data_IF_255529917189
#
_entry.id   IF_255529917189
#
_cell.length_a   1.000
_cell.length_b   1.000
_cell.length_c   1.000
_cell.angle_alpha   90.00
_cell.angle_beta   90.00
_cell.angle_gamma   90.00
#
_symmetry.space_group_name_H-M   'P 1'
#
loop_
_entity.id
_entity.type
_entity.pdbx_description
1 polymer ?
#
# COMPACT_ATOMS: atom_id res chain seq x y z
N UNK A 1 21.39 -25.18 -8.56
CA UNK A 1 22.35 -24.83 -7.25
C UNK A 1 21.48 -24.09 -6.42
N UNK A 2 20.99 -24.81 -5.32
CA UNK A 2 20.93 -23.92 -3.60
C UNK A 2 19.93 -22.75 -3.54
N UNK A 3 19.07 -22.77 -3.34
CA UNK A 3 18.25 -21.55 -2.74
C UNK A 3 17.38 -21.99 -2.30
N UNK A 4 17.52 -22.38 -0.84
CA UNK A 4 17.30 -21.99 0.17
C UNK A 4 15.78 -22.90 0.85
N UNK A 5 15.51 -24.23 1.15
CA UNK A 5 14.26 -24.91 1.79
C UNK A 5 14.09 -23.98 3.07
N UNK A 6 13.69 -23.35 2.88
CA UNK A 6 13.40 -22.15 4.12
C UNK A 6 12.03 -22.71 4.87
N UNK A 7 12.46 -23.97 5.77
CA UNK A 7 11.37 -24.53 6.87
C UNK A 7 9.97 -24.36 6.32
N UNK A 8 9.61 -26.08 6.32
CA UNK A 8 8.06 -25.98 6.12
C UNK A 8 7.43 -25.70 7.19
N UNK A 9 7.37 -24.69 7.48
CA UNK A 9 6.42 -24.17 8.85
C UNK A 9 5.07 -24.99 8.88
N UNK A 10 5.19 -25.19 10.46
CA UNK A 10 3.77 -25.88 11.31
C UNK A 10 2.57 -25.85 10.40
N UNK A 11 2.25 -24.45 9.17
CA UNK A 11 0.91 -24.24 8.50
C UNK A 11 1.27 -24.41 6.87
N UNK A 12 0.68 -24.84 6.62
CA UNK A 12 0.62 -24.75 5.05
C UNK A 12 0.10 -23.51 4.45
N UNK A 13 1.24 -23.12 3.82
CA UNK A 13 1.58 -21.70 2.74
C UNK A 13 0.39 -20.74 2.55
N UNK A 14 -1.05 -21.58 1.61
CA UNK A 14 -2.47 -21.23 1.59
C UNK A 14 -2.82 -21.00 2.77
N UNK A 15 -2.67 -21.54 3.96
CA UNK A 15 -3.71 -21.56 5.11
C UNK A 15 -3.63 -20.00 5.60
N UNK A 16 -5.11 -19.39 5.36
CA UNK A 16 -5.38 -18.16 5.29
C UNK A 16 -4.91 -17.30 6.30
N UNK A 17 -5.16 -17.76 7.55
CA UNK A 17 -4.68 -16.92 8.95
C UNK A 17 -3.19 -17.03 9.13
N UNK A 18 -2.87 -17.93 8.49
CA UNK A 18 -1.20 -17.71 8.44
C UNK A 18 -0.65 -16.78 7.58
N UNK A 19 -1.44 -16.37 6.41
CA UNK A 19 -1.26 -15.23 5.09
C UNK A 19 -1.39 -14.65 5.98
N UNK A 20 -2.59 -14.19 6.38
CA UNK A 20 -3.22 -12.68 6.92
C UNK A 20 -2.30 -12.59 8.16
N UNK A 21 -1.62 -13.25 8.65
CA UNK A 21 -0.95 -12.68 10.02
C UNK A 21 0.90 -12.19 9.81
N UNK A 22 1.03 -13.15 8.79
CA UNK A 22 2.46 -12.41 8.35
C UNK A 22 2.45 -11.34 7.52
N UNK A 23 1.20 -11.44 6.85
CA UNK A 23 1.52 -10.01 5.86
C UNK A 23 0.76 -8.77 6.82
N UNK A 24 0.26 -8.94 8.08
CA UNK A 24 -0.23 -8.00 9.01
C UNK A 24 0.73 -7.70 9.47
N UNK A 25 1.85 -8.70 10.27
CA UNK A 25 3.34 -8.52 10.73
C UNK A 25 4.12 -7.77 10.03
N UNK A 26 4.56 -8.05 8.75
CA UNK A 26 5.27 -8.10 8.01
C UNK A 26 5.02 -6.21 7.31
N UNK A 27 3.97 -5.76 6.90
CA UNK A 27 3.22 -4.60 6.79
C UNK A 27 3.58 -3.60 7.60
N UNK A 28 3.02 -4.39 9.16
CA UNK A 28 2.72 -2.95 10.24
C UNK A 28 4.47 -3.03 10.71
N UNK A 29 5.21 -3.90 10.86
CA UNK A 29 6.96 -3.64 11.06
C UNK A 29 7.70 -2.56 9.87
N UNK A 30 7.56 -2.99 8.41
CA UNK A 30 7.96 -2.46 7.34
C UNK A 30 7.30 -1.49 7.23
N UNK A 31 5.99 -0.66 7.68
CA UNK A 31 5.40 0.36 7.90
C UNK A 31 6.00 1.36 8.87
N UNK A 32 6.38 0.57 9.86
CA UNK A 32 6.90 1.66 11.14
C UNK A 32 8.32 1.79 10.85
N UNK A 33 9.18 1.28 10.17
CA UNK A 33 10.85 1.18 9.62
C UNK A 33 10.60 2.03 8.83
N UNK A 34 9.84 1.74 7.79
CA UNK A 34 9.71 3.04 5.92
C UNK A 34 9.62 4.66 7.00
N UNK A 35 8.29 4.71 7.60
CA UNK A 35 8.14 5.56 8.42
C UNK A 35 9.10 6.14 9.43
N UNK A 36 9.34 6.04 10.37
CA UNK A 36 10.81 6.21 11.30
C UNK A 36 12.14 6.48 10.39
N UNK A 37 12.49 6.00 9.76
CA UNK A 37 13.46 6.23 9.11
C UNK A 37 13.47 7.06 8.00
N UNK A 38 12.63 7.17 6.93
CA UNK A 38 12.19 8.50 6.04
C UNK A 38 11.82 9.62 6.78
N UNK A 39 11.24 9.68 7.58
CA UNK A 39 10.86 10.82 8.22
C UNK A 39 11.90 11.35 9.21
N UNK A 40 12.83 10.56 9.69
CA UNK A 40 13.90 10.82 10.65
C UNK A 40 15.40 11.42 9.44
N UNK A 41 15.47 10.72 8.41
CA UNK A 41 16.14 11.11 7.46
C UNK A 41 15.60 12.57 7.03
N UNK A 42 14.97 12.73 6.44
CA UNK A 42 14.23 13.84 5.97
C UNK A 42 14.73 14.75 6.98
N UNK A 43 14.04 14.64 8.33
CA UNK A 43 14.18 15.52 9.75
C UNK A 43 15.39 16.14 9.67
N UNK A 44 16.66 14.65 10.11
CA UNK A 44 17.98 16.02 10.12
C UNK A 44 18.40 16.69 8.80
N UNK A 45 18.15 15.78 7.82
CA UNK A 45 18.94 16.71 6.60
C UNK A 45 18.20 17.22 5.92
N UNK A 46 17.41 17.44 5.53
CA UNK A 46 16.36 17.84 4.45
C UNK A 46 15.44 19.40 5.39
N UNK A 47 14.85 18.94 6.55
CA UNK A 47 14.15 20.05 6.82
C UNK A 47 14.55 20.99 7.69
N UNK A 48 13.68 22.46 7.08
CA UNK A 48 14.40 23.41 7.84
C UNK A 48 13.64 23.81 8.98
N UNK A 49 14.47 23.58 10.18
CA UNK A 49 14.29 23.90 11.02
C UNK A 49 13.84 24.96 11.84
N UNK A 50 13.75 25.95 10.93
CA UNK A 50 13.66 27.54 11.35
C UNK A 50 12.27 27.57 11.14
N UNK A 51 11.32 27.08 10.67
CA UNK A 51 9.54 27.04 10.90
C UNK A 51 9.30 26.28 11.88
N UNK A 52 9.64 26.07 12.81
CA UNK A 52 9.71 26.10 14.01
C UNK A 52 8.99 27.52 14.34
N UNK A 53 9.68 28.12 14.16
CA UNK A 53 8.86 29.54 14.54
C UNK A 53 8.16 30.52 13.87
N UNK A 54 7.08 29.82 12.88
CA UNK A 54 6.04 30.22 12.23
C UNK A 54 5.26 29.83 13.24
N UNK A 55 3.82 31.18 12.69
CA UNK A 55 2.86 31.55 13.61
C UNK A 55 2.10 29.76 13.80
N UNK A 56 1.90 29.67 12.71
CA UNK A 56 0.94 28.05 12.39
C UNK A 56 1.56 26.84 12.73
N UNK A 57 2.61 27.26 13.78
CA UNK A 57 3.58 26.01 14.30
C UNK A 57 3.04 25.50 15.30
N UNK A 58 2.49 24.17 15.27
CA UNK A 58 1.75 23.83 16.85
C UNK A 58 2.81 23.60 17.91
N UNK A 59 2.45 23.37 19.08
CA UNK A 59 2.86 23.14 20.25
C UNK A 59 3.25 22.06 19.91
N UNK A 60 4.44 21.09 19.90
CA UNK A 60 4.90 19.87 20.14
C UNK A 60 4.59 18.97 18.78
N UNK A 61 4.92 20.07 18.05
CA UNK A 61 3.95 19.33 17.01
C UNK A 61 4.27 17.76 16.25
N UNK A 62 5.73 17.91 16.36
CA UNK A 62 6.45 16.70 16.02
C UNK A 62 5.66 15.16 16.87
N UNK A 63 5.54 15.38 18.27
CA UNK A 63 5.24 14.41 18.65
C UNK A 63 3.76 14.09 18.07
N UNK A 64 2.76 15.01 18.42
CA UNK A 64 1.49 14.76 17.69
C UNK A 64 1.18 14.36 16.55
N UNK A 65 2.11 15.09 15.71
CA UNK A 65 2.63 14.34 14.62
C UNK A 65 2.93 12.66 14.20
N UNK A 66 3.63 12.30 14.91
CA UNK A 66 4.67 10.83 15.22
C UNK A 66 2.75 10.27 15.99
N UNK A 67 2.33 10.66 16.94
CA UNK A 67 1.36 10.27 17.46
C UNK A 67 0.11 9.73 16.56
N UNK A 68 -0.14 10.48 15.87
CA UNK A 68 -1.56 10.16 15.12
C UNK A 68 -0.61 9.21 14.19
N UNK A 69 0.15 9.21 13.54
CA UNK A 69 0.72 8.44 12.42
C UNK A 69 0.78 6.78 12.93
N UNK A 70 1.20 6.73 14.24
CA UNK A 70 2.28 5.61 14.76
C UNK A 70 0.85 4.80 15.08
N UNK A 71 -0.53 5.60 15.65
CA UNK A 71 -1.67 5.12 16.25
C UNK A 71 -2.32 4.73 15.18
N UNK A 72 -2.28 5.56 13.89
CA UNK A 72 -2.73 5.07 12.34
C UNK A 72 -2.27 3.60 11.30
N UNK A 73 -1.01 3.94 11.88
CA UNK A 73 -0.33 2.92 10.88
C UNK A 73 -1.01 1.12 11.23
N UNK A 74 -0.93 0.72 12.20
CA UNK A 74 -1.89 -0.59 12.70
C UNK A 74 -3.31 -0.94 11.69
N UNK A 75 -4.26 0.02 11.59
CA UNK A 75 -5.47 -0.21 10.89
C UNK A 75 -5.12 0.43 9.59
N UNK A 76 -4.66 0.88 8.94
CA UNK A 76 -3.74 1.21 7.62
C UNK A 76 -3.56 0.28 7.28
N UNK A 77 -2.60 -0.52 7.80
CA UNK A 77 -1.87 -1.78 7.85
C UNK A 77 -2.99 -2.99 7.83
N UNK A 78 -3.89 -3.20 8.69
CA UNK A 78 -4.96 -3.70 8.06
C UNK A 78 -5.97 -4.04 7.01
N UNK A 79 -6.27 -2.62 6.70
CA UNK A 79 -7.25 -2.59 5.55
C UNK A 79 -6.16 -2.72 4.32
N UNK A 80 -4.72 -2.08 4.26
CA UNK A 80 -4.31 -3.06 2.62
C UNK A 80 -3.80 -4.56 3.04
N UNK A 81 -3.46 -5.18 4.13
CA UNK A 81 -3.41 -6.42 4.11
C UNK A 81 -4.64 -7.03 3.90
N UNK A 82 -5.81 -7.04 3.63
CA UNK A 82 -7.08 -7.32 2.89
C UNK A 82 -7.00 -7.23 1.86
N UNK A 83 -6.06 -6.34 1.13
CA UNK A 83 -6.17 -5.98 -0.59
C UNK A 83 -4.86 -7.30 -0.73
N UNK A 84 -3.59 -6.93 0.22
CA UNK A 84 -2.77 -7.67 -0.05
C UNK A 84 -3.09 -9.65 -0.12
N UNK A 85 -4.17 -9.78 0.89
CA UNK A 85 -4.76 -11.38 0.43
C UNK A 85 -5.55 -11.36 -0.67
N UNK A 86 -5.77 -10.60 -1.25
CA UNK A 86 -6.92 -10.56 -2.76
C UNK A 86 -5.58 -11.01 -4.17
N UNK A 87 -4.74 -10.20 -3.62
CA UNK A 87 -3.27 -9.63 -4.89
C UNK A 87 -2.76 -10.61 -4.47
N UNK A 88 -2.25 -11.42 -3.54
CA UNK A 88 -1.27 -12.66 -3.19
C UNK A 88 -2.49 -14.41 -3.52
N UNK A 89 -3.33 -14.35 -3.84
CA UNK A 89 -4.85 -14.92 -4.16
C UNK A 89 -4.74 -15.32 -5.55
N UNK A 90 -4.07 -14.25 -6.04
CA UNK A 90 -4.12 -13.95 -8.00
C UNK A 90 -5.48 -13.62 -8.25
N UNK A 91 -5.88 -12.29 -7.39
CA UNK A 91 -7.53 -11.24 -8.20
C UNK A 91 -6.35 -10.04 -8.78
N UNK A 92 -5.36 -9.91 -8.46
CA UNK A 92 -4.31 -8.97 -8.74
C UNK A 92 -3.69 -9.51 -9.95
N UNK A 93 -3.35 -8.85 -10.87
CA UNK A 93 -3.27 -9.00 -12.21
C UNK A 93 -1.94 -8.25 -12.68
N UNK A 94 -1.36 -8.18 -11.76
CA UNK A 94 0.01 -7.49 -12.44
C UNK A 94 1.37 -8.64 -13.02
N UNK A 95 1.84 -7.80 -14.05
CA UNK A 95 2.83 -8.88 -15.10
C UNK A 95 4.04 -9.11 -14.12
N UNK A 96 3.81 -10.42 -13.81
CA UNK A 96 5.08 -11.13 -12.85
C UNK A 96 6.35 -11.12 -13.43
N UNK A 97 6.67 -10.62 -14.74
CA UNK A 97 7.91 -10.58 -15.93
C UNK A 97 8.14 -9.85 -17.04
N UNK A 98 8.74 -9.19 -17.54
CA UNK A 98 8.73 -8.89 -18.57
C UNK A 98 8.46 -9.76 -20.01
N UNK A 99 9.04 -11.13 -19.57
CA UNK A 99 8.73 -12.26 -20.88
C UNK A 99 6.53 -12.57 -20.75
N UNK A 100 5.82 -12.58 -19.71
CA UNK A 100 4.78 -12.19 -20.48
C UNK A 100 4.20 -11.18 -20.69
N UNK A 101 4.89 -10.16 -21.24
CA UNK A 101 4.41 -8.87 -21.82
C UNK A 101 4.83 -8.97 -23.25
N UNK A 102 4.19 -8.94 -24.42
CA UNK A 102 4.38 -8.65 -25.93
C UNK A 102 5.14 -7.25 -26.08
N UNK A 103 4.94 -6.61 -25.21
CA UNK A 103 6.20 -5.35 -25.22
C UNK A 103 7.56 -5.71 -24.63
N UNK A 104 8.08 -6.80 -23.61
CA UNK A 104 8.94 -7.06 -23.38
C UNK A 104 9.56 -5.65 -22.67
N UNK A 105 10.94 -5.71 -22.66
CA UNK A 105 11.35 -4.28 -21.82
C UNK A 105 10.82 -2.97 -21.96
N UNK A 106 10.28 -2.81 -22.98
CA UNK A 106 9.14 -1.32 -22.67
C UNK A 106 7.92 -1.50 -21.90
N UNK A 107 7.59 -2.43 -21.68
CA UNK A 107 6.56 -3.11 -20.60
C UNK A 107 7.01 -2.04 -19.55
N UNK A 108 8.22 -1.83 -18.93
CA UNK A 108 8.51 -1.48 -17.77
C UNK A 108 8.76 0.29 -17.75
N UNK A 109 8.87 0.66 -18.40
CA UNK A 109 8.08 2.29 -18.51
C UNK A 109 7.28 2.58 -18.75
N UNK A 110 6.75 2.33 -19.73
CA UNK A 110 5.13 1.93 -20.11
C UNK A 110 4.22 1.88 -19.19
N UNK A 111 4.26 0.29 -17.59
CA UNK A 111 3.54 0.41 -17.10
C UNK A 111 3.69 0.92 -15.69
N UNK A 112 4.95 1.45 -15.71
CA UNK A 112 5.48 2.64 -14.40
C UNK A 112 4.73 3.86 -15.33
N UNK A 113 4.80 4.63 -16.08
CA UNK A 113 4.35 5.56 -16.27
C UNK A 113 2.50 5.48 -16.39
N UNK A 114 1.77 4.57 -16.97
CA UNK A 114 0.28 4.00 -16.64
C UNK A 114 0.09 4.11 -15.17
N UNK A 115 1.04 3.46 -14.39
CA UNK A 115 1.02 3.21 -13.04
C UNK A 115 0.76 4.59 -12.36
N UNK A 116 1.70 5.80 -12.69
CA UNK A 116 1.89 6.83 -11.57
C UNK A 116 0.91 7.63 -12.39
N UNK A 117 0.00 7.85 -13.90
CA UNK A 117 -0.68 8.42 -14.37
C UNK A 117 -2.32 8.08 -13.26
N UNK A 118 -2.39 7.11 -13.54
CA UNK A 118 -3.74 6.65 -13.54
C UNK A 118 -3.62 6.33 -11.75
N UNK A 119 -2.94 5.82 -10.93
CA UNK A 119 -2.68 6.57 -9.33
C UNK A 119 -2.77 7.50 -8.99
N UNK A 120 -2.28 8.67 -9.83
CA UNK A 120 -2.58 9.91 -9.41
C UNK A 120 -3.67 10.90 -9.80
N UNK A 121 -4.42 10.39 -10.63
CA UNK A 121 -5.44 10.13 -11.00
C UNK A 121 -6.53 10.30 -9.86
N UNK A 122 -6.63 8.35 -9.81
CA UNK A 122 -7.87 8.37 -8.79
C UNK A 122 -7.53 9.37 -7.15
N UNK A 123 -6.04 9.15 -6.85
CA UNK A 123 -5.94 10.22 -5.60
C UNK A 123 -6.37 11.16 -5.75
N UNK A 124 -6.26 11.83 -6.78
CA UNK A 124 -7.09 13.15 -6.86
C UNK A 124 -8.50 13.59 -7.05
N UNK A 125 -8.88 12.94 -7.53
CA UNK A 125 -10.37 12.29 -7.23
C UNK A 125 -11.03 11.77 -5.80
N UNK A 126 -10.35 10.99 -4.84
CA UNK A 126 -10.74 10.41 -4.15
C UNK A 126 -10.11 11.91 -2.84
N UNK A 127 -9.07 12.42 -3.05
CA UNK A 127 -8.49 13.61 -1.76
C UNK A 127 -9.72 14.38 -2.11
N UNK A 128 -10.17 14.90 -3.37
CA UNK A 128 -11.04 15.74 -3.23
C UNK A 128 -12.22 15.23 -2.93
N UNK A 129 -12.62 14.05 -3.02
CA UNK A 129 -14.26 13.31 -2.34
C UNK A 129 -14.00 13.57 -0.80
N UNK A 130 -12.47 13.26 -0.13
CA UNK A 130 -12.15 13.58 1.25
C UNK A 130 -12.67 15.04 1.74
N UNK A 131 -12.32 15.73 0.90
CA UNK A 131 -12.69 17.40 1.09
C UNK A 131 -14.73 17.25 1.14
N UNK A 132 -14.89 16.64 0.62
CA UNK A 132 -16.83 16.59 1.12
C UNK A 132 -17.44 17.22 2.38
N UNK A 133 -17.49 18.37 2.89
CA UNK A 133 -18.45 18.30 3.64
C UNK A 133 -18.76 17.06 4.69
N UNK A 134 -19.39 16.44 4.19
CA UNK A 134 -19.95 15.56 4.52
C UNK A 134 -19.22 14.29 5.35
N UNK A 135 -17.57 14.15 5.33
CA UNK A 135 -16.99 13.23 5.37
C UNK A 135 -15.46 14.39 5.71
N UNK A 136 -15.74 15.22 5.05
CA UNK A 136 -13.60 15.97 5.67
C UNK A 136 -13.69 15.96 7.20
N UNK A 137 -14.81 16.77 8.07
CA UNK A 137 -14.31 16.90 9.48
C UNK A 137 -13.81 15.59 10.60
N UNK A 138 -14.66 14.26 9.64
CA UNK A 138 -14.40 13.13 10.38
C UNK A 138 -12.85 12.13 9.48
N UNK A 139 -12.69 12.19 8.66
CA UNK A 139 -11.74 11.77 7.70
C UNK A 139 -10.55 12.52 7.45
N UNK A 140 -10.18 13.83 6.94
CA UNK A 140 -9.39 14.43 6.45
C UNK A 140 -9.10 15.62 7.12
N UNK A 141 -10.02 16.39 8.26
CA UNK A 141 -9.61 17.18 9.15
C UNK A 141 -8.43 17.29 9.65
N UNK A 142 -7.65 16.19 9.98
CA UNK A 142 -6.85 15.38 10.92
C UNK A 142 -5.25 15.96 10.09
N UNK A 143 -5.67 16.06 8.64
CA UNK A 143 -4.39 15.98 8.13
C UNK A 143 -4.16 17.15 7.48
N UNK A 144 -5.12 18.11 6.96
CA UNK A 144 -5.40 19.47 7.51
C UNK A 144 -5.10 20.34 8.48
N UNK A 145 -4.48 19.52 9.77
CA UNK A 145 -4.17 20.31 10.99
C UNK A 145 -2.93 20.98 10.79
N UNK A 146 -2.05 20.26 10.27
CA UNK A 146 -0.67 20.27 10.04
C UNK A 146 -0.06 21.39 9.23
N UNK A 147 -0.64 22.84 8.84
CA UNK A 147 -0.76 23.83 7.93
C UNK A 147 1.06 23.82 7.95
N UNK A 148 2.26 23.68 8.74
CA UNK A 148 3.68 23.77 8.66
C UNK A 148 4.20 22.42 8.92
N UNK A 149 4.38 21.66 7.91
CA UNK A 149 4.07 20.01 8.13
C UNK A 149 5.65 19.83 8.28
N UNK A 150 5.77 19.20 9.76
CA UNK A 150 7.47 18.48 9.54
C UNK A 150 7.49 16.89 8.44
N UNK A 151 8.78 16.43 8.25
CA UNK A 151 8.51 15.33 7.87
C UNK A 151 7.67 13.98 8.82
N UNK A 152 7.36 14.48 9.84
CA UNK A 152 6.66 13.14 10.83
C UNK A 152 5.29 13.27 10.13
N UNK A 153 4.68 14.52 9.48
CA UNK A 153 3.35 14.72 9.40
C UNK A 153 3.21 13.88 8.09
N UNK A 154 3.77 13.25 7.67
CA UNK A 154 3.73 12.35 6.33
C UNK A 154 2.69 11.13 6.49
N UNK A 155 2.51 10.26 7.60
CA UNK A 155 1.54 9.53 7.49
C UNK A 155 0.10 10.29 8.97
N UNK A 156 0.57 11.67 9.22
CA UNK A 156 -0.12 11.56 10.50
C UNK A 156 -1.70 12.07 10.01
N UNK A 157 -2.41 11.17 9.29
CA UNK A 157 -3.66 11.40 9.01
C UNK A 157 -4.63 10.18 9.40
N UNK A 158 -6.45 10.62 9.34
CA UNK A 158 -6.96 9.16 10.10
C UNK A 158 -6.44 8.08 9.12
N UNK A 159 -6.31 6.74 10.02
CA UNK A 159 -6.13 5.70 8.85
C UNK A 159 -6.90 5.72 7.90
N UNK A 160 -8.29 5.55 7.83
CA UNK A 160 -9.15 5.43 6.71
C UNK A 160 -8.82 6.78 5.13
N UNK A 161 -8.71 7.51 5.80
CA UNK A 161 -8.01 8.61 4.87
C UNK A 161 -6.61 8.58 4.15
N UNK A 162 -5.74 7.61 4.62
CA UNK A 162 -4.52 6.75 4.01
C UNK A 162 -4.90 5.85 3.31
N UNK A 163 -5.73 5.06 3.92
CA UNK A 163 -6.24 3.89 3.33
C UNK A 163 -6.80 3.75 1.84
N UNK A 164 -7.88 4.96 2.03
CA UNK A 164 -8.46 5.15 0.78
C UNK A 164 -7.64 6.09 -0.58
N UNK A 165 -6.85 6.92 0.24
CA UNK A 165 -5.95 7.54 -0.78
C UNK A 165 -4.82 6.09 -1.50
N UNK A 166 -4.15 5.12 -0.62
CA UNK A 166 -3.51 4.16 -0.92
C UNK A 166 -4.61 3.11 -2.15
N UNK A 167 -5.63 2.95 -1.63
CA UNK A 167 -6.79 2.48 -2.74
C UNK A 167 -6.26 1.97 -4.14
N UNK A 168 -6.04 3.12 -4.79
CA UNK A 168 -5.96 2.99 -6.13
C UNK A 168 -4.43 2.26 -6.63
N UNK A 169 -3.24 1.98 -5.72
CA UNK A 169 -2.24 1.29 -5.82
C UNK A 169 -2.39 -0.39 -6.04
N UNK A 170 -3.97 -0.38 -5.06
CA UNK A 170 -3.97 -2.28 -5.27
C UNK A 170 -4.99 -2.60 -6.49
N UNK A 171 -5.45 -1.45 -7.47
CA UNK A 171 -6.43 -1.65 -8.72
C UNK A 171 -5.77 -1.70 -10.01
N UNK A 172 -4.20 -1.89 -10.31
CA UNK A 172 -3.48 -1.98 -11.40
C UNK A 172 -3.53 -3.37 -11.91
N UNK A 173 -4.09 -3.33 -12.79
CA UNK A 173 -4.33 -4.39 -13.36
C UNK A 173 -3.83 -4.43 -14.69
N UNK A 174 -2.78 -5.08 -15.35
CA UNK A 174 -2.01 -5.55 -16.56
C UNK A 174 -3.00 -5.23 -17.95
N UNK A 175 -4.01 -5.37 -17.86
CA UNK A 175 -4.97 -5.01 -19.11
C UNK A 175 -4.96 -3.45 -18.81
N UNK A 176 -4.79 -2.75 -18.58
CA UNK A 176 -4.40 -1.05 -18.37
C UNK A 176 -3.41 -0.93 -19.43
N UNK A 177 -3.58 -1.09 -20.13
CA UNK A 177 -2.69 -0.80 -21.54
C UNK A 177 -1.58 -1.49 -22.52
N UNK A 178 -1.28 -2.92 -21.46
CA UNK A 178 -0.09 -3.44 -22.03
C UNK A 178 -0.74 -5.31 -22.13
N UNK A 179 -0.60 -5.22 -23.55
CA UNK A 179 -1.02 -7.06 -23.90
C UNK A 179 -0.35 -8.06 -23.42
N UNK A 180 -0.85 -8.69 -21.95
CA UNK A 180 -0.32 -9.72 -21.75
C UNK A 180 -0.57 -10.90 -22.42
N UNK A 181 0.34 -11.59 -22.73
CA UNK A 181 0.59 -13.20 -23.41
C UNK A 181 -0.74 -14.10 -22.32
N UNK A 182 -1.21 -15.20 -23.29
CA UNK A 182 -2.09 -16.17 -23.04
C UNK A 182 -1.65 -16.97 -22.49
N UNK A 183 -0.16 -17.22 -21.81
CA UNK A 183 0.16 -17.82 -20.98
C UNK A 183 0.09 -17.10 -19.67
N UNK A 184 0.16 -15.99 -19.65
CA UNK A 184 0.03 -15.13 -18.42
C UNK A 184 -1.69 -15.22 -17.70
N UNK A 185 -2.90 -15.14 -18.55
CA UNK A 185 -3.86 -15.38 -18.28
C UNK A 185 -3.96 -17.09 -17.58
N UNK A 186 -3.84 -18.28 -18.62
CA UNK A 186 -4.08 -19.42 -17.56
C UNK A 186 -3.29 -19.44 -16.33
N UNK A 187 -2.06 -18.91 -16.16
CA UNK A 187 -1.41 -18.83 -14.85
C UNK A 187 -1.95 -17.89 -13.70
N UNK A 188 -3.28 -16.89 -14.32
CA UNK A 188 -4.00 -16.62 -13.29
C UNK A 188 -4.79 -17.21 -12.86
N UNK A 189 -5.49 -17.88 -14.08
CA UNK A 189 -6.57 -18.92 -13.72
C UNK A 189 -5.97 -20.12 -12.31
N UNK A 190 -4.69 -20.55 -13.02
CA UNK A 190 -4.34 -22.32 -12.51
C UNK A 190 -4.09 -21.40 -10.47
N UNK A 191 -3.92 -20.04 -10.73
CA UNK A 191 -3.34 -19.80 -9.19
C UNK A 191 -4.54 -19.42 -8.46
N UNK A 192 -6.04 -19.06 -9.19
CA UNK A 192 -7.58 -19.01 -8.83
C UNK A 192 -7.91 -20.01 -8.20
N UNK A 193 -7.84 -21.06 -9.57
CA UNK A 193 -8.34 -22.37 -8.79
C UNK A 193 -7.34 -23.14 -7.72
N UNK A 194 -6.08 -22.96 -7.75
CA UNK A 194 -5.78 -23.74 -6.62
C UNK A 194 -6.21 -23.44 -4.92
N UNK A 195 -6.46 -22.15 -5.10
CA UNK A 195 -7.34 -21.16 -3.73
C UNK A 195 -8.64 -21.11 -3.60
N UNK A 196 -9.48 -21.64 -4.75
CA UNK A 196 -10.51 -22.40 -4.54
C UNK A 196 -11.16 -23.45 -4.30
N UNK A 197 -9.82 -24.62 -4.40
CA UNK A 197 -10.06 -26.12 -4.38
C UNK A 197 -10.21 -26.39 -2.82
N UNK A 198 -9.48 -25.42 -1.60
CA UNK A 198 -9.68 -25.91 -0.93
C UNK A 198 -10.99 -26.17 0.44
N UNK A 199 -12.31 -26.36 -1.01
CA UNK A 199 -13.65 -26.40 -0.34
C UNK A 199 -14.76 -27.37 -1.05
N UNK A 200 -13.84 -28.49 -2.12
CA UNK A 200 -14.51 -29.71 -2.51
C UNK A 200 -14.04 -30.63 -1.71
N UNK A 201 -15.46 -31.08 -1.00
CA UNK A 201 -15.46 -32.02 0.00
C UNK A 201 -15.32 -33.49 -0.73
N UNK A 202 -14.51 -34.02 -0.90
CA UNK A 202 -14.60 -35.39 -0.43
C UNK A 202 -15.61 -36.12 0.01
N UNK A 203 -16.80 -36.22 -0.46
CA UNK A 203 -17.21 -37.10 -0.01
C UNK A 203 -18.20 -38.55 -0.86
#
# INVERSE_FOLDING_TARGET
MTVLYISKGVLKEDYLPRQFLSLMVLTTIGGYLLYFSTASISYFFVFDHRLRKHPKFLKNQEWKEIEVAAKGVPLMGFLSVLCFLLEIRGYSRLLNSVEESSLGWYSIPISTATFILFTDCLIYWIHRGLHHPSIYKDLHKTHHLWKVPTPFASHAFHPIDGFVQSFPYHFVDSRWGLPSSENSQEQHQRIRSSYGSSSVLQF
#
